data_IF_849140912347
#
_entry.id   IF_849140912347
#
_cell.length_a   1.000
_cell.length_b   1.000
_cell.length_c   1.000
_cell.angle_alpha   90.00
_cell.angle_beta   90.00
_cell.angle_gamma   90.00
#
_symmetry.space_group_name_H-M   'P 1'
#
loop_
_entity.id
_entity.type
_entity.pdbx_description
1 polymer ?
#
# COMPACT_ATOMS: atom_id res chain seq x y z
N UNK A 1 -36.28 -37.68 -55.48
CA UNK A 1 -37.37 -37.70 -55.36
C UNK A 1 -37.69 -36.92 -53.91
N UNK A 2 -38.19 -35.60 -53.66
CA UNK A 2 -38.89 -35.37 -52.64
C UNK A 2 -37.93 -34.72 -51.86
N UNK A 3 -37.38 -33.29 -51.53
CA UNK A 3 -38.34 -32.03 -50.56
C UNK A 3 -38.74 -32.78 -49.37
N UNK A 4 -38.17 -32.13 -48.01
CA UNK A 4 -38.91 -31.31 -47.02
C UNK A 4 -38.12 -30.74 -45.78
N UNK A 5 -37.41 -30.32 -45.76
CA UNK A 5 -37.93 -29.33 -44.10
C UNK A 5 -39.52 -28.89 -44.28
N UNK A 6 -40.51 -28.59 -43.04
CA UNK A 6 -39.99 -27.62 -42.02
C UNK A 6 -40.72 -27.83 -40.89
N UNK A 7 -40.29 -27.55 -39.84
CA UNK A 7 -41.58 -26.86 -38.66
C UNK A 7 -40.63 -26.15 -37.78
N UNK A 8 -41.08 -24.65 -37.91
CA UNK A 8 -40.70 -23.23 -36.66
C UNK A 8 -41.76 -23.47 -35.87
N UNK A 9 -40.89 -22.85 -34.74
CA UNK A 9 -41.84 -22.29 -33.69
C UNK A 9 -41.00 -21.40 -33.26
N UNK A 10 -41.58 -20.06 -33.63
CA UNK A 10 -41.46 -18.37 -32.78
C UNK A 10 -41.62 -18.70 -31.45
N UNK A 11 -40.62 -18.04 -30.98
CA UNK A 11 -40.92 -17.21 -29.77
C UNK A 11 -40.82 -15.87 -29.85
N UNK A 12 -41.83 -14.98 -29.98
CA UNK A 12 -41.72 -13.65 -29.96
C UNK A 12 -41.31 -12.73 -28.58
N UNK A 13 -41.48 -11.99 -28.29
CA UNK A 13 -41.70 -10.88 -27.93
C UNK A 13 -40.84 -10.90 -26.13
N UNK A 14 -40.21 -9.99 -25.64
CA UNK A 14 -40.44 -8.72 -25.75
C UNK A 14 -38.96 -7.33 -25.95
N UNK A 15 -39.61 -6.16 -26.44
CA UNK A 15 -38.29 -5.26 -26.55
C UNK A 15 -38.96 -4.14 -25.38
N UNK A 16 -38.19 -3.51 -24.92
CA UNK A 16 -38.42 -2.46 -24.01
C UNK A 16 -36.77 -1.62 -24.08
N UNK A 17 -36.85 -0.57 -24.74
CA UNK A 17 -36.85 0.88 -23.98
C UNK A 17 -35.93 1.72 -23.02
N UNK A 18 -34.73 1.84 -23.97
CA UNK A 18 -34.21 2.95 -23.69
C UNK A 18 -35.07 4.45 -23.12
N UNK A 19 -34.75 4.37 -21.77
CA UNK A 19 -35.93 5.50 -21.09
C UNK A 19 -34.29 6.67 -21.17
N UNK A 20 -34.01 7.65 -22.03
CA UNK A 20 -33.62 8.86 -21.45
C UNK A 20 -33.55 9.61 -20.45
N UNK A 21 -32.39 10.11 -19.66
CA UNK A 21 -32.74 11.14 -18.75
C UNK A 21 -32.97 12.34 -18.68
N UNK A 22 -33.79 13.45 -18.97
CA UNK A 22 -33.73 14.29 -19.30
C UNK A 22 -33.16 15.35 -17.80
N UNK A 23 -32.35 16.59 -18.02
CA UNK A 23 -31.82 17.10 -17.40
C UNK A 23 -32.60 18.49 -16.54
N UNK A 24 -32.32 19.13 -15.50
CA UNK A 24 -32.14 20.28 -14.92
C UNK A 24 -33.83 20.68 -14.50
N UNK A 25 -33.90 20.98 -12.85
CA UNK A 25 -34.72 22.20 -12.55
C UNK A 25 -33.82 22.74 -11.38
N UNK A 26 -33.31 23.61 -11.02
CA UNK A 26 -33.53 25.01 -10.21
C UNK A 26 -34.53 24.95 -9.50
N UNK A 27 -34.51 25.26 -8.21
CA UNK A 27 -35.43 26.20 -7.17
C UNK A 27 -34.27 26.60 -6.89
N UNK A 28 -34.53 28.16 -6.30
CA UNK A 28 -33.85 29.06 -5.07
C UNK A 28 -34.77 28.97 -3.51
N UNK A 29 -34.66 28.95 -2.35
CA UNK A 29 -35.45 30.19 -1.75
C UNK A 29 -34.14 30.08 -0.20
N UNK A 30 -34.31 31.49 0.44
CA UNK A 30 -32.95 31.99 1.34
C UNK A 30 -32.79 32.21 2.57
N UNK A 31 -32.17 32.77 3.00
CA UNK A 31 -31.88 32.39 4.69
C UNK A 31 -31.88 33.29 5.84
N UNK A 32 -31.02 32.55 6.72
CA UNK A 32 -31.60 33.19 8.15
C UNK A 32 -32.10 32.47 9.20
N UNK A 33 -31.55 31.57 9.98
CA UNK A 33 -31.74 31.22 11.60
C UNK A 33 -30.62 31.55 12.25
N UNK A 34 -30.68 32.65 12.83
CA UNK A 34 -29.05 32.75 13.74
C UNK A 34 -29.77 32.50 14.92
N UNK A 35 -29.32 30.91 15.47
CA UNK A 35 -29.00 30.49 17.35
C UNK A 35 -27.65 30.62 17.51
N UNK A 36 -27.08 31.94 18.18
CA UNK A 36 -26.27 31.38 19.13
C UNK A 36 -26.54 30.46 19.99
N UNK A 37 -25.91 29.35 20.49
CA UNK A 37 -25.32 29.34 21.91
C UNK A 37 -24.79 27.91 22.24
N UNK A 38 -23.45 28.26 22.65
CA UNK A 38 -22.83 27.45 23.45
C UNK A 38 -22.16 26.42 22.76
N UNK A 39 -20.82 26.44 23.09
CA UNK A 39 -19.61 25.96 23.27
C UNK A 39 -19.70 24.57 22.66
N UNK A 40 -19.03 24.36 21.53
CA UNK A 40 -18.08 23.14 21.42
C UNK A 40 -16.80 23.55 20.86
N UNK A 41 -16.25 24.60 21.60
CA UNK A 41 -14.66 24.60 21.67
C UNK A 41 -14.03 23.15 21.51
N UNK A 42 -14.67 21.92 21.18
CA UNK A 42 -13.50 21.24 20.35
C UNK A 42 -12.04 21.45 19.80
N UNK A 43 -11.30 22.05 20.61
CA UNK A 43 -10.14 22.06 20.35
C UNK A 43 -9.56 21.02 19.36
N UNK A 44 -9.46 21.13 18.19
CA UNK A 44 -8.62 20.64 17.22
C UNK A 44 -7.21 20.03 17.82
N UNK A 45 -7.42 18.37 18.11
CA UNK A 45 -5.98 18.40 19.22
C UNK A 45 -5.22 18.84 17.52
N UNK A 46 -3.58 19.24 18.02
CA UNK A 46 -3.06 19.80 17.38
C UNK A 46 -2.49 18.73 16.67
N UNK A 47 -2.99 18.44 14.93
CA UNK A 47 -2.75 17.49 14.14
C UNK A 47 -0.73 17.36 14.28
N UNK A 48 -0.07 16.56 14.98
CA UNK A 48 1.06 15.82 15.52
C UNK A 48 1.80 16.45 14.47
N UNK A 49 2.48 17.23 14.64
CA UNK A 49 3.37 17.85 13.84
C UNK A 49 4.74 16.98 13.26
N UNK A 50 4.18 15.77 12.40
CA UNK A 50 4.70 14.77 12.00
C UNK A 50 6.13 15.60 11.05
N UNK A 51 7.41 14.86 11.63
CA UNK A 51 8.95 15.29 10.75
C UNK A 51 8.57 15.22 9.02
N UNK A 52 8.83 16.35 8.64
CA UNK A 52 8.75 16.63 7.00
C UNK A 52 9.69 16.02 6.44
N UNK A 53 10.07 14.62 5.72
CA UNK A 53 10.57 13.85 4.96
C UNK A 53 11.69 14.80 4.34
N UNK A 54 12.96 14.87 4.06
CA UNK A 54 14.10 15.56 3.60
C UNK A 54 14.31 14.80 1.72
N UNK A 55 13.49 13.72 1.45
CA UNK A 55 13.29 13.26 -0.07
C UNK A 55 12.80 14.35 -0.71
N UNK A 56 13.86 15.34 -1.64
CA UNK A 56 13.28 15.79 -2.84
C UNK A 56 12.87 14.60 -3.96
N UNK A 57 13.27 13.93 -4.13
CA UNK A 57 13.47 12.70 -5.58
C UNK A 57 12.46 11.85 -5.72
N UNK A 58 11.27 11.81 -6.43
CA UNK A 58 10.36 10.64 -6.45
C UNK A 58 10.78 9.57 -6.58
N UNK A 59 10.42 8.74 -5.88
CA UNK A 59 10.71 7.24 -5.77
C UNK A 59 9.94 6.57 -6.82
N UNK A 60 11.06 6.08 -7.79
CA UNK A 60 10.89 4.81 -8.79
C UNK A 60 11.41 3.85 -8.46
N UNK A 61 10.18 1.88 -8.81
CA UNK A 61 10.47 1.47 -9.00
C UNK A 61 10.67 0.64 -10.03
N UNK A 62 11.60 0.40 -10.63
CA UNK A 62 11.96 -0.21 -12.14
C UNK A 62 10.99 -1.13 -12.16
N UNK A 63 11.05 -2.12 -11.58
CA UNK A 63 10.03 -3.25 -11.74
C UNK A 63 9.22 -3.55 -10.08
N UNK A 64 8.09 -3.84 -9.98
CA UNK A 64 6.96 -3.78 -8.96
C UNK A 64 7.05 -5.66 -8.68
N UNK A 65 6.85 -6.43 -10.11
CA UNK A 65 6.76 -7.28 -10.18
C UNK A 65 8.35 -8.53 -9.44
N UNK A 66 7.85 -9.43 -8.27
CA UNK A 66 8.63 -9.99 -7.50
C UNK A 66 9.26 -10.86 -8.79
N UNK A 67 10.47 -11.56 -9.10
CA UNK A 67 11.50 -12.66 -9.95
C UNK A 67 11.03 -13.71 -8.90
N UNK A 68 10.12 -14.92 -9.44
CA UNK A 68 9.53 -15.81 -9.35
C UNK A 68 10.65 -16.98 -9.91
N UNK A 69 10.73 -17.89 -9.05
CA UNK A 69 11.92 -19.36 -9.66
C UNK A 69 10.74 -20.01 -10.78
N UNK A 70 11.58 -20.43 -12.13
CA UNK A 70 10.78 -20.87 -13.07
C UNK A 70 9.98 -21.90 -12.48
N UNK A 71 8.89 -22.47 -12.84
CA UNK A 71 7.64 -23.50 -12.54
C UNK A 71 7.50 -23.43 -11.09
N UNK A 72 7.83 -22.72 -10.07
CA UNK A 72 6.99 -22.63 -8.82
C UNK A 72 5.69 -22.06 -8.97
N UNK A 73 5.28 -21.97 -10.24
CA UNK A 73 3.62 -22.13 -10.67
C UNK A 73 2.95 -23.42 -10.62
N UNK A 74 3.88 -24.30 -11.01
CA UNK A 74 3.38 -25.80 -11.24
C UNK A 74 3.73 -26.82 -10.28
N UNK A 75 4.73 -26.92 -9.74
CA UNK A 75 5.30 -27.14 -8.14
C UNK A 75 5.22 -27.26 -7.21
N UNK A 76 3.84 -27.49 -5.77
CA UNK A 76 4.08 -27.08 -4.47
C UNK A 76 5.62 -26.89 -4.13
N UNK A 77 6.14 -28.09 -4.00
CA UNK A 77 7.45 -28.09 -3.40
C UNK A 77 9.04 -27.16 -3.99
N UNK A 78 8.34 -26.22 -5.48
CA UNK A 78 9.50 -25.75 -5.85
C UNK A 78 8.67 -24.16 -5.05
N UNK A 79 9.73 -23.68 -4.12
CA UNK A 79 9.79 -22.05 -3.43
C UNK A 79 9.48 -21.44 -4.45
N UNK A 80 8.95 -20.09 -4.41
CA UNK A 80 8.60 -19.26 -5.48
C UNK A 80 10.44 -18.23 -4.95
N UNK A 81 11.35 -18.63 -4.57
CA UNK A 81 12.05 -17.63 -4.14
C UNK A 81 13.16 -17.58 -5.46
N UNK A 82 13.61 -16.78 -5.63
CA UNK A 82 14.77 -16.65 -6.89
C UNK A 82 15.72 -17.78 -6.74
N UNK A 83 15.93 -18.16 -7.53
CA UNK A 83 17.19 -19.00 -7.93
C UNK A 83 17.87 -19.42 -9.48
N UNK A 84 19.08 -19.16 -9.66
CA UNK A 84 19.41 -19.08 -11.35
C UNK A 84 19.36 -20.02 -11.82
N UNK A 85 18.78 -20.41 -13.40
CA UNK A 85 18.79 -21.51 -13.85
C UNK A 85 20.06 -22.14 -14.14
N UNK A 86 20.39 -23.62 -13.99
CA UNK A 86 21.71 -23.87 -14.26
C UNK A 86 21.58 -24.78 -15.39
N UNK A 87 20.22 -25.51 -15.90
CA UNK A 87 20.08 -26.41 -17.42
C UNK A 87 20.40 -26.07 -18.86
N UNK A 88 21.01 -26.94 -19.62
CA UNK A 88 21.48 -26.69 -20.36
C UNK A 88 20.27 -26.07 -21.31
N UNK A 89 19.13 -26.77 -21.64
CA UNK A 89 17.77 -26.59 -22.63
C UNK A 89 17.10 -25.39 -21.46
N UNK A 90 17.28 -24.79 -20.12
CA UNK A 90 16.21 -24.01 -19.31
C UNK A 90 16.12 -23.04 -20.75
N UNK A 91 14.67 -22.70 -20.73
CA UNK A 91 14.20 -21.29 -21.93
C UNK A 91 14.80 -20.20 -21.33
N UNK A 92 14.47 -19.83 -19.39
CA UNK A 92 14.78 -18.60 -18.68
C UNK A 92 16.18 -18.31 -18.96
N UNK A 93 17.54 -19.44 -19.33
CA UNK A 93 18.49 -19.04 -18.64
C UNK A 93 19.08 -18.65 -20.43
N UNK A 94 18.44 -19.38 -21.23
CA UNK A 94 18.45 -19.04 -22.72
C UNK A 94 17.81 -17.45 -23.27
N UNK A 95 17.39 -17.08 -22.14
CA UNK A 95 16.56 -15.29 -22.47
C UNK A 95 15.25 -15.22 -23.62
N UNK A 96 14.77 -16.48 -23.53
CA UNK A 96 13.16 -16.65 -25.13
C UNK A 96 12.61 -15.64 -24.11
N UNK A 97 11.27 -15.23 -25.18
CA UNK A 97 10.76 -14.34 -24.70
C UNK A 97 9.54 -14.87 -24.48
N UNK A 98 8.90 -14.16 -23.48
CA UNK A 98 7.50 -14.73 -22.73
C UNK A 98 7.60 -15.72 -21.64
N UNK A 99 9.14 -15.93 -21.25
CA UNK A 99 9.78 -16.42 -19.90
C UNK A 99 9.64 -15.56 -19.06
N UNK A 100 9.86 -15.96 -17.74
CA UNK A 100 10.39 -15.43 -16.79
C UNK A 100 11.97 -14.14 -16.96
N UNK A 101 11.83 -12.99 -16.83
CA UNK A 101 12.75 -12.45 -16.89
C UNK A 101 14.28 -12.79 -15.79
N UNK A 102 15.16 -12.69 -15.84
CA UNK A 102 16.15 -12.80 -14.70
C UNK A 102 16.74 -11.37 -13.96
N UNK A 103 16.93 -11.88 -12.74
CA UNK A 103 17.30 -10.52 -12.25
C UNK A 103 18.66 -9.98 -12.42
N UNK A 104 18.97 -8.82 -12.49
CA UNK A 104 20.37 -8.09 -13.38
C UNK A 104 20.40 -6.82 -12.85
N UNK A 105 21.57 -5.92 -12.95
CA UNK A 105 21.99 -4.58 -12.32
C UNK A 105 21.38 -3.49 -12.86
N UNK A 106 20.51 -3.97 -14.25
CA UNK A 106 19.47 -3.21 -14.63
C UNK A 106 18.16 -2.48 -14.34
N UNK A 107 17.75 -3.20 -13.21
CA UNK A 107 16.71 -2.99 -12.48
C UNK A 107 16.96 -2.40 -11.07
N UNK A 108 18.10 -2.39 -10.64
CA UNK A 108 18.20 -1.46 -9.35
C UNK A 108 17.69 -0.51 -9.29
N UNK A 109 16.90 0.09 -8.14
CA UNK A 109 16.56 1.66 -8.09
C UNK A 109 17.83 2.87 -8.07
N UNK A 110 17.56 4.04 -8.07
CA UNK A 110 18.68 4.73 -7.93
C UNK A 110 18.85 5.10 -6.52
N UNK A 111 20.69 4.74 -6.86
CA UNK A 111 21.16 5.21 -5.14
C UNK A 111 20.49 5.96 -3.89
N UNK A 112 19.80 6.88 -4.49
CA UNK A 112 19.36 8.14 -3.91
C UNK A 112 18.24 7.32 -3.09
N UNK A 113 17.00 6.87 -3.45
CA UNK A 113 15.80 6.67 -3.70
C UNK A 113 15.76 4.89 -2.75
N UNK A 114 17.18 4.18 -2.67
CA UNK A 114 17.18 2.75 -2.23
C UNK A 114 16.86 2.24 -0.72
N UNK A 115 15.99 1.45 -0.85
CA UNK A 115 15.60 1.33 0.68
C UNK A 115 14.59 2.65 1.34
N UNK A 116 14.42 3.41 0.54
CA UNK A 116 13.29 4.22 1.24
C UNK A 116 11.66 4.16 0.64
N UNK A 117 10.67 4.06 2.24
CA UNK A 117 9.55 3.61 2.36
C UNK A 117 8.65 4.59 1.27
N UNK A 118 7.28 4.51 0.97
CA UNK A 118 6.65 5.42 0.09
C UNK A 118 6.35 6.38 1.12
N UNK A 119 6.56 6.89 2.41
CA UNK A 119 6.29 7.91 3.41
C UNK A 119 7.22 8.97 3.49
N UNK A 120 8.90 8.38 2.65
CA UNK A 120 9.95 9.13 2.32
C UNK A 120 10.50 9.20 3.27
N UNK A 121 11.17 8.00 4.40
CA UNK A 121 11.56 7.55 5.40
C UNK A 121 12.60 6.14 5.02
N UNK A 122 13.54 6.28 5.74
CA UNK A 122 14.55 5.13 5.58
C UNK A 122 13.72 4.32 7.08
N UNK A 123 13.72 3.17 6.98
CA UNK A 123 13.24 2.49 7.71
C UNK A 123 14.38 2.26 8.88
N UNK A 124 14.16 2.13 10.30
CA UNK A 124 15.40 1.60 11.40
C UNK A 124 14.55 0.94 11.76
N UNK A 125 14.72 -0.33 12.24
CA UNK A 125 14.32 -1.13 13.15
C UNK A 125 15.19 -1.20 15.07
N UNK A 126 14.08 -0.72 15.83
CA UNK A 126 13.91 -0.54 16.98
C UNK A 126 13.46 -1.67 18.07
N UNK A 127 14.76 -1.95 18.71
CA UNK A 127 14.42 -2.84 20.08
C UNK A 127 14.07 -2.66 21.55
N UNK A 128 14.69 -1.11 21.80
CA UNK A 128 14.67 -0.43 22.82
C UNK A 128 14.46 1.13 22.93
N UNK A 129 13.97 1.57 24.28
CA UNK A 129 14.10 3.54 24.12
C UNK A 129 15.37 3.80 23.76
N UNK A 130 16.35 2.71 24.00
CA UNK A 130 17.99 3.74 23.63
C UNK A 130 18.06 3.94 22.53
N UNK A 131 17.42 2.94 21.32
CA UNK A 131 18.21 3.28 20.64
C UNK A 131 17.47 4.15 19.30
N UNK A 132 15.90 4.80 20.18
CA UNK A 132 15.87 6.02 19.29
C UNK A 132 16.41 7.22 19.50
N UNK A 133 17.47 7.35 20.54
CA UNK A 133 18.59 8.52 20.91
C UNK A 133 19.40 8.48 19.75
N UNK A 134 19.75 7.38 19.28
CA UNK A 134 20.02 7.85 17.40
C UNK A 134 19.52 8.17 16.86
N UNK A 135 18.72 8.22 16.51
CA UNK A 135 17.58 8.96 15.57
C UNK A 135 17.34 10.47 15.82
N UNK A 136 17.45 10.57 16.88
CA UNK A 136 17.47 12.25 17.26
C UNK A 136 17.97 12.95 16.56
N UNK A 137 19.06 12.56 16.02
CA UNK A 137 20.20 13.55 15.10
C UNK A 137 19.80 13.07 13.22
N UNK A 138 18.48 12.31 13.05
CA UNK A 138 18.25 12.10 11.81
C UNK A 138 17.22 11.69 11.92
N UNK A 139 16.10 12.77 12.43
CA UNK A 139 14.51 12.51 12.68
C UNK A 139 13.93 12.65 11.11
N UNK A 140 14.43 13.31 10.19
CA UNK A 140 13.95 13.89 8.76
C UNK A 140 14.43 12.27 7.48
N UNK A 141 15.58 11.69 8.33
CA UNK A 141 15.44 10.62 7.01
C UNK A 141 15.30 9.42 7.73
N UNK A 142 15.07 9.30 8.98
CA UNK A 142 14.27 8.12 9.26
C UNK A 142 13.65 8.07 10.32
N UNK A 143 12.52 6.71 10.28
CA UNK A 143 11.70 6.30 10.50
C UNK A 143 11.74 5.22 11.57
N UNK A 144 11.35 4.85 13.36
CA UNK A 144 10.99 4.09 13.63
C UNK A 144 10.21 2.75 13.13
N UNK A 145 10.84 1.53 12.99
CA UNK A 145 9.90 0.15 13.22
C UNK A 145 10.00 -0.40 14.69
N UNK A 146 9.12 -0.76 15.19
CA UNK A 146 9.23 -1.41 16.94
C UNK A 146 9.43 -2.53 16.46
N UNK A 147 10.63 -3.56 16.42
CA UNK A 147 10.56 -4.96 16.05
C UNK A 147 9.26 -5.89 16.59
N UNK A 148 9.05 -7.14 15.81
CA UNK A 148 8.59 -7.97 16.43
C UNK A 148 8.40 -8.59 18.05
N UNK A 149 9.59 -8.19 18.07
CA UNK A 149 9.89 -9.42 19.56
C UNK A 149 9.68 -8.18 20.99
N UNK A 150 9.40 -7.07 20.32
CA UNK A 150 8.98 -6.47 21.38
C UNK A 150 7.58 -6.31 21.99
N UNK A 151 7.57 -6.86 23.18
CA UNK A 151 6.90 -6.62 24.22
C UNK A 151 5.35 -5.68 24.59
N UNK A 152 4.45 -5.72 24.71
CA UNK A 152 3.50 -4.04 24.53
C UNK A 152 3.97 -3.12 25.88
N UNK A 153 4.21 -3.45 26.46
CA UNK A 153 4.70 -2.54 27.95
C UNK A 153 5.79 -1.75 27.08
N UNK A 154 7.08 -2.36 26.99
CA UNK A 154 7.98 -1.57 26.48
C UNK A 154 7.55 -0.74 24.50
N UNK A 155 6.75 -1.36 24.00
CA UNK A 155 5.74 -0.32 23.01
C UNK A 155 5.45 1.07 23.24
N UNK A 156 4.63 0.74 24.70
CA UNK A 156 4.40 2.04 25.05
C UNK A 156 5.58 2.84 25.49
N UNK A 157 6.38 2.12 26.06
CA UNK A 157 7.30 3.18 26.55
C UNK A 157 8.53 3.73 25.10
N UNK A 158 8.61 2.98 24.12
CA UNK A 158 9.31 3.25 22.81
C UNK A 158 8.47 4.52 22.30
N UNK A 159 6.85 4.56 22.07
CA UNK A 159 5.92 5.32 21.48
C UNK A 159 6.13 7.11 22.32
N UNK A 160 5.87 6.39 23.65
CA UNK A 160 5.54 7.74 24.08
C UNK A 160 7.23 8.48 24.14
N UNK A 161 8.54 7.61 24.32
CA UNK A 161 9.53 8.43 24.08
C UNK A 161 9.83 8.92 22.46
N UNK A 162 9.59 8.10 21.70
CA UNK A 162 9.23 8.99 20.58
C UNK A 162 8.63 9.98 19.83
N UNK A 163 7.20 10.38 20.41
CA UNK A 163 6.57 11.36 20.37
C UNK A 163 7.53 12.43 21.18
N UNK A 164 8.46 12.53 22.24
CA UNK A 164 8.97 13.54 22.24
C UNK A 164 10.21 14.02 21.96
N UNK A 165 10.45 12.93 21.10
CA UNK A 165 11.64 13.19 19.88
C UNK A 165 11.29 13.77 18.58
N UNK A 166 10.04 13.72 18.36
CA UNK A 166 9.38 13.65 17.08
C UNK A 166 9.66 12.97 16.12
N UNK A 167 10.43 11.73 16.44
CA UNK A 167 10.63 10.70 15.25
C UNK A 167 9.30 9.62 14.95
N UNK A 168 9.25 9.43 13.69
CA UNK A 168 8.14 8.73 12.91
C UNK A 168 7.81 7.31 13.18
N UNK A 169 7.19 6.28 14.36
CA UNK A 169 6.72 5.62 14.11
C UNK A 169 5.64 4.66 13.21
N UNK A 170 6.42 4.13 11.96
CA UNK A 170 5.42 3.35 11.16
C UNK A 170 4.38 2.27 11.78
N UNK A 171 4.65 1.75 12.91
CA UNK A 171 3.62 0.75 13.51
C UNK A 171 3.26 0.87 14.81
N UNK A 172 3.06 2.38 15.12
CA UNK A 172 2.53 3.41 16.63
C UNK A 172 1.17 2.73 17.34
N UNK A 173 0.25 2.05 16.52
CA UNK A 173 -0.66 1.05 16.74
C UNK A 173 -0.63 -0.33 16.72
N UNK A 174 0.66 -0.99 16.41
CA UNK A 174 0.66 -2.33 16.69
C UNK A 174 0.96 -2.53 17.70
N UNK A 175 -0.34 -3.93 18.45
CA UNK A 175 -0.06 -4.68 19.56
C UNK A 175 -0.34 -3.95 20.97
N UNK A 176 -0.44 -2.52 20.65
CA UNK A 176 -1.52 -1.80 21.74
C UNK A 176 -2.92 -1.52 21.63
N UNK A 177 -3.54 -2.29 21.77
CA UNK A 177 -4.93 -2.16 21.89
C UNK A 177 -5.42 -2.09 23.01
N UNK A 178 -6.33 -1.35 23.52
CA UNK A 178 -7.33 -0.76 24.08
C UNK A 178 -8.62 -1.55 23.97
N UNK A 179 -9.40 -2.10 25.28
CA UNK A 179 -10.09 -2.65 25.40
C UNK A 179 -11.62 -2.30 24.75
N UNK A 180 -12.20 -1.19 24.26
CA UNK A 180 -12.57 -0.04 23.65
C UNK A 180 -12.89 0.20 22.19
N UNK A 181 -11.50 -0.36 21.41
CA UNK A 181 -11.50 -0.76 20.17
C UNK A 181 -12.14 -1.82 19.28
N UNK A 182 -13.03 -1.84 19.55
CA UNK A 182 -13.67 -3.24 18.65
C UNK A 182 -14.94 -2.60 17.38
#
# INVERSE_FOLDING_TARGET
MGRASPICSKIKHNTEHKRSKPWLTLSSTPPNSIFHHSVDLVAAAPSEAMAVPLLDKKIVKKRVKKFKRHESDRYVSLKTNWRRPKGIDSRVRRKFKGCTLMPNIGYGSDKKTRHYLPNGFKKFVVHNAKELEILMMHNRTYCAEIAHNVSTKKRKEIVERAAQLDVVVTNKLARLRSQEDE
#
